data_IF_986915287937
#
_entry.id   IF_986915287937
#
_cell.length_a   1.000
_cell.length_b   1.000
_cell.length_c   1.000
_cell.angle_alpha   90.00
_cell.angle_beta   90.00
_cell.angle_gamma   90.00
#
_symmetry.space_group_name_H-M   'P 1'
#
loop_
_entity.id
_entity.type
_entity.pdbx_description
1 polymer ?
#
# COMPACT_ATOMS: atom_id res chain seq x y z
N UNK A 1 15.39 -1.43 5.55
CA UNK A 1 14.45 -0.66 4.81
C UNK A 1 12.88 -0.77 4.62
N UNK A 2 12.15 -0.36 5.22
CA UNK A 2 10.70 -0.40 5.02
C UNK A 2 10.39 -0.21 3.97
N UNK A 3 9.75 -1.50 3.41
CA UNK A 3 9.49 -1.45 2.03
C UNK A 3 8.12 -1.54 2.25
N UNK A 4 7.25 -1.50 1.45
CA UNK A 4 5.42 -0.83 1.10
C UNK A 4 5.02 -2.13 0.26
N UNK A 5 3.96 -3.01 0.48
CA UNK A 5 4.04 -4.38 -0.27
C UNK A 5 2.31 -3.86 -1.09
N UNK A 6 2.14 -2.40 -0.72
CA UNK A 6 0.55 -1.99 -1.71
C UNK A 6 0.34 -2.60 -2.83
N UNK A 7 1.23 -3.08 -3.94
CA UNK A 7 1.29 -3.76 -5.11
C UNK A 7 0.37 -5.41 -4.93
N UNK A 8 0.85 -6.14 -3.84
CA UNK A 8 0.37 -6.98 -3.34
C UNK A 8 -0.84 -7.32 -2.63
N UNK A 9 -0.79 -6.09 -1.69
CA UNK A 9 -2.33 -5.91 -1.37
C UNK A 9 -3.43 -5.61 -1.96
N UNK A 10 -3.14 -5.13 -3.67
CA UNK A 10 -4.03 -4.51 -4.57
C UNK A 10 -4.63 -5.85 -4.95
N UNK A 11 -3.41 -7.03 -5.43
CA UNK A 11 -3.98 -7.92 -6.31
C UNK A 11 -4.55 -9.30 -5.40
N UNK A 12 -4.30 -9.22 -4.17
CA UNK A 12 -5.04 -9.89 -2.66
C UNK A 12 -6.37 -9.23 -3.10
N UNK A 13 -6.95 -8.01 -2.93
CA UNK A 13 -8.25 -7.52 -3.04
C UNK A 13 -8.53 -7.92 -4.33
N UNK A 14 -8.53 -7.73 -5.50
CA UNK A 14 -8.16 -7.95 -6.67
C UNK A 14 -9.04 -8.92 -6.42
N UNK A 15 -8.27 -10.42 -6.30
CA UNK A 15 -8.56 -11.48 -6.28
C UNK A 15 -9.80 -12.14 -5.75
N UNK A 16 -9.80 -11.74 -4.24
CA UNK A 16 -10.89 -11.47 -3.44
C UNK A 16 -12.27 -11.41 -3.69
N UNK A 17 -12.26 -10.23 -4.11
CA UNK A 17 -13.79 -9.23 -4.79
C UNK A 17 -13.60 -9.45 -5.99
N UNK A 18 -13.36 -10.49 -6.52
CA UNK A 18 -12.76 -10.82 -8.50
C UNK A 18 -13.43 -9.74 -9.32
N UNK A 19 -12.78 -8.51 -9.24
CA UNK A 19 -12.89 -7.23 -9.54
C UNK A 19 -11.63 -6.31 -9.57
N UNK A 20 -11.07 -5.87 -11.07
CA UNK A 20 -9.80 -4.96 -10.58
C UNK A 20 -9.71 -3.49 -9.75
N UNK A 21 -9.35 -3.66 -8.70
CA UNK A 21 -8.91 -2.45 -8.16
C UNK A 21 -7.84 -1.80 -8.63
N UNK A 22 -8.09 -0.41 -8.74
CA UNK A 22 -7.30 0.33 -9.36
C UNK A 22 -6.98 1.78 -8.25
N UNK A 23 -5.80 2.39 -8.59
CA UNK A 23 -5.30 3.47 -7.57
C UNK A 23 -6.18 4.60 -7.11
N UNK A 24 -7.33 4.52 -8.33
CA UNK A 24 -7.80 6.00 -8.63
C UNK A 24 -9.17 5.24 -6.73
N UNK A 25 -9.52 4.12 -6.83
CA UNK A 25 -10.55 3.58 -6.10
C UNK A 25 -9.98 3.78 -4.76
N UNK A 26 -8.77 3.42 -4.35
CA UNK A 26 -8.14 3.48 -3.11
C UNK A 26 -8.30 4.50 -2.90
N UNK A 27 -7.69 5.96 -3.64
CA UNK A 27 -7.39 7.36 -3.62
C UNK A 27 -8.38 7.71 -3.09
N UNK A 28 -9.87 7.32 -3.36
CA UNK A 28 -11.21 7.55 -3.53
C UNK A 28 -11.78 7.07 -2.10
N UNK A 29 -11.53 5.96 -1.63
CA UNK A 29 -12.35 5.08 -0.56
C UNK A 29 -11.11 5.25 0.70
N UNK A 30 -9.85 5.72 0.38
CA UNK A 30 -9.29 5.72 1.66
C UNK A 30 -8.54 7.67 1.60
N UNK A 31 -9.79 8.41 0.83
CA UNK A 31 -9.27 9.42 1.08
C UNK A 31 -7.48 10.05 0.79
N UNK A 32 -6.84 9.19 0.19
CA UNK A 32 -5.15 9.81 -0.21
C UNK A 32 -5.33 10.13 -1.64
N UNK A 33 -4.21 10.66 -1.66
CA UNK A 33 -4.08 11.11 -2.90
C UNK A 33 -3.16 9.96 -3.86
N UNK A 34 -3.49 10.24 -5.19
CA UNK A 34 -2.79 9.47 -6.34
C UNK A 34 -1.82 9.16 -6.08
N UNK A 35 -1.11 10.89 -5.97
CA UNK A 35 0.37 10.90 -6.27
C UNK A 35 1.10 10.29 -5.12
N UNK A 36 0.52 10.02 -4.22
CA UNK A 36 1.29 9.21 -2.53
C UNK A 36 1.11 7.73 -2.96
N UNK A 37 -0.02 7.31 -3.39
CA UNK A 37 -0.18 5.69 -3.64
C UNK A 37 1.06 5.38 -4.53
N UNK A 38 1.08 6.31 -5.82
CA UNK A 38 1.92 6.06 -7.01
C UNK A 38 3.39 5.94 -6.63
N UNK A 39 3.91 6.90 -5.60
CA UNK A 39 4.74 6.85 -5.08
C UNK A 39 5.47 5.77 -4.27
N UNK A 40 4.21 5.45 -3.06
CA UNK A 40 4.37 3.83 -2.37
C UNK A 40 4.64 2.86 -3.27
N UNK A 41 3.80 2.91 -4.44
CA UNK A 41 3.83 1.74 -5.56
C UNK A 41 5.42 1.67 -6.24
N UNK A 42 6.12 2.51 -6.67
CA UNK A 42 7.25 2.67 -7.28
C UNK A 42 8.29 3.22 -6.58
N UNK A 43 8.45 4.16 -5.36
CA UNK A 43 9.61 4.34 -4.67
C UNK A 43 9.80 3.27 -3.35
N UNK A 44 10.91 2.72 -3.53
CA UNK A 44 11.48 1.74 -2.21
C UNK A 44 11.62 2.78 -1.32
N UNK A 45 10.91 2.53 -0.20
CA UNK A 45 11.24 3.42 1.07
C UNK A 45 11.08 5.07 1.31
N UNK A 46 9.81 5.11 0.63
CA UNK A 46 9.06 6.28 0.39
C UNK A 46 8.02 6.20 2.17
N UNK A 47 8.78 7.39 3.06
CA UNK A 47 8.04 7.45 4.03
C UNK A 47 6.82 8.29 3.93
N UNK A 48 6.00 7.41 4.27
CA UNK A 48 4.24 8.46 4.39
C UNK A 48 4.15 7.96 6.03
N UNK A 49 3.25 8.92 6.83
CA UNK A 49 2.70 8.72 7.57
C UNK A 49 2.02 7.88 7.92
N UNK A 50 1.83 7.79 9.50
CA UNK A 50 0.64 6.38 9.94
C UNK A 50 -0.73 6.70 9.63
N UNK A 51 -0.98 7.55 9.29
CA UNK A 51 -2.71 8.08 9.16
C UNK A 51 -2.81 7.47 7.72
N UNK A 52 -1.39 7.96 6.72
CA UNK A 52 -1.66 6.97 5.56
C UNK A 52 -1.92 5.65 5.51
N UNK A 53 -1.24 4.64 6.63
CA UNK A 53 -1.19 3.49 7.15
C UNK A 53 -2.74 2.95 7.42
N UNK A 54 -3.05 3.73 8.25
CA UNK A 54 -3.94 3.25 9.24
C UNK A 54 -5.23 3.10 8.18
N UNK A 55 -5.00 4.02 7.44
CA UNK A 55 -6.13 4.01 6.22
C UNK A 55 -5.89 3.23 5.22
N UNK A 56 -5.32 2.80 4.80
CA UNK A 56 -4.70 1.60 3.99
C UNK A 56 -4.89 -0.15 4.74
N UNK A 57 -4.64 0.05 5.85
CA UNK A 57 -4.93 -1.02 6.21
C UNK A 57 -6.46 -1.07 6.75
N UNK A 58 -6.69 0.19 6.97
CA UNK A 58 -8.76 0.03 7.35
C UNK A 58 -9.37 -0.87 5.81
N UNK A 59 -8.75 0.40 4.44
CA UNK A 59 -9.70 -0.44 3.41
C UNK A 59 -9.03 -1.74 3.14
N UNK A 60 -7.84 -2.02 3.11
CA UNK A 60 -7.32 -3.52 2.96
C UNK A 60 -7.78 -4.52 3.60
N UNK A 61 -8.18 -4.18 4.79
CA UNK A 61 -8.81 -5.13 5.87
C UNK A 61 -7.49 -5.96 6.63
N UNK A 62 -6.59 -5.08 6.92
CA UNK A 62 -5.48 -5.80 7.12
C UNK A 62 -4.01 -5.69 8.00
N UNK A 63 -3.57 -6.60 8.37
CA UNK A 63 -2.61 -6.24 9.40
C UNK A 63 -1.26 -4.93 9.11
N UNK A 64 -0.84 -3.90 9.99
CA UNK A 64 0.54 -3.54 9.20
C UNK A 64 1.58 -4.14 8.29
N UNK A 65 1.55 -5.56 9.47
CA UNK A 65 2.94 -6.46 8.68
C UNK A 65 2.77 -7.36 7.25
N UNK A 66 1.27 -7.00 7.01
CA UNK A 66 0.48 -7.20 5.49
C UNK A 66 1.49 -6.07 4.43
N UNK A 67 1.29 -4.81 4.83
CA UNK A 67 1.21 -4.06 3.83
C UNK A 67 2.80 -3.55 4.01
N UNK A 68 3.28 -3.18 5.24
CA UNK A 68 4.75 -2.89 5.15
C UNK A 68 5.84 -4.36 5.93
N UNK A 69 6.99 -4.68 4.92
CA UNK A 69 7.77 -5.42 5.42
C UNK A 69 9.28 -4.84 5.81
N UNK A 70 9.80 -5.22 6.92
CA UNK A 70 11.76 -4.86 6.65
C UNK A 70 12.20 -5.41 6.27
N UNK A 71 12.59 -4.83 5.11
CA UNK A 71 14.08 -5.93 4.07
C UNK A 71 14.95 -5.05 5.21
N UNK A 72 15.76 -6.22 5.39
CA UNK A 72 17.33 -5.86 6.07
C UNK A 72 18.32 -6.36 4.84
N UNK A 73 18.81 -5.27 4.46
CA UNK A 73 20.11 -5.23 3.51
C UNK A 73 20.10 -4.19 2.16
N UNK A 74 19.94 -3.22 1.87
CA UNK A 74 20.34 -2.29 1.21
C UNK A 74 21.63 -2.19 1.43
N UNK A 75 22.30 -2.68 1.34
CA UNK A 75 24.10 -2.50 0.92
C UNK A 75 24.61 -3.57 -0.38
N UNK A 76 24.48 -2.78 -1.28
CA UNK A 76 24.89 -2.88 -2.31
C UNK A 76 25.93 -2.03 -3.24
#
# INVERSE_FOLDING_TARGET
MIRFKLGEMMEKKQFAEGRRVTINEIATATGLNRMTLSKILNQKGYGTGTETVDRLCQYFDCKVEDLMEHVPGDES
#
